data_IF_794554391694
#
_entry.id   IF_794554391694
#
_cell.length_a   1.000
_cell.length_b   1.000
_cell.length_c   1.000
_cell.angle_alpha   90.00
_cell.angle_beta   90.00
_cell.angle_gamma   90.00
#
_symmetry.space_group_name_H-M   'P 1'
#
loop_
_entity.id
_entity.type
_entity.pdbx_description
1 polymer ?
#
# COMPACT_ATOMS: atom_id res chain seq x y z
N UNK A 1 39.52 68.81 4.83
CA UNK A 1 38.42 69.38 4.24
C UNK A 1 38.52 68.92 2.85
N UNK A 2 37.34 68.68 2.12
CA UNK A 2 36.58 68.83 1.00
C UNK A 2 38.08 68.72 -0.09
N UNK A 3 37.30 67.53 -1.36
CA UNK A 3 37.54 67.97 -2.85
C UNK A 3 36.77 66.91 -3.43
N UNK A 4 36.08 67.59 -4.24
CA UNK A 4 34.36 66.72 -4.67
C UNK A 4 35.03 66.90 -6.55
N UNK A 5 34.50 65.42 -6.83
CA UNK A 5 34.24 65.29 -8.27
C UNK A 5 33.87 64.21 -8.54
N UNK A 6 32.95 63.64 -9.36
CA UNK A 6 31.75 64.28 -10.40
C UNK A 6 31.13 63.25 -10.91
N UNK A 7 29.87 63.56 -11.76
CA UNK A 7 29.53 64.24 -12.49
C UNK A 7 28.03 64.14 -12.87
N UNK A 8 27.33 64.98 -13.63
CA UNK A 8 25.79 65.10 -13.36
C UNK A 8 25.24 63.80 -14.93
N UNK A 9 24.23 63.55 -14.43
CA UNK A 9 23.09 62.66 -15.34
C UNK A 9 23.50 63.42 -16.55
N UNK A 10 22.48 61.96 -17.83
CA UNK A 10 21.51 62.23 -18.67
C UNK A 10 20.56 61.40 -18.55
N UNK A 11 19.45 61.15 -19.38
CA UNK A 11 18.36 60.43 -18.83
C UNK A 11 18.32 59.33 -20.29
N UNK A 12 17.17 58.29 -19.72
CA UNK A 12 16.38 57.25 -20.96
C UNK A 12 17.18 56.28 -21.79
N UNK A 13 16.46 55.17 -21.83
CA UNK A 13 15.76 54.72 -22.53
C UNK A 13 15.54 53.15 -21.99
N UNK A 14 14.56 52.63 -22.16
CA UNK A 14 13.94 51.47 -22.07
C UNK A 14 14.41 50.41 -22.56
N UNK A 15 15.40 49.07 -22.07
CA UNK A 15 15.06 47.55 -22.69
C UNK A 15 15.15 46.87 -21.34
N UNK A 16 13.91 46.29 -21.80
CA UNK A 16 13.92 44.96 -21.03
C UNK A 16 14.39 44.34 -20.81
N UNK A 17 14.95 43.92 -19.80
CA UNK A 17 15.53 42.09 -19.58
C UNK A 17 14.66 41.39 -19.73
N UNK A 18 14.97 40.77 -20.86
CA UNK A 18 14.18 39.51 -21.49
C UNK A 18 15.22 38.58 -20.69
N UNK A 19 14.04 37.58 -19.43
CA UNK A 19 14.22 36.55 -19.61
C UNK A 19 14.58 35.49 -20.24
N UNK A 20 15.89 35.80 -20.22
CA UNK A 20 16.28 33.99 -21.27
C UNK A 20 16.16 32.62 -20.66
N UNK A 21 15.31 32.46 -20.87
CA UNK A 21 14.27 31.12 -21.08
C UNK A 21 15.22 30.25 -21.33
N UNK A 22 15.65 29.29 -19.90
CA UNK A 22 16.51 28.09 -19.91
C UNK A 22 15.34 26.84 -20.06
N UNK A 23 14.48 26.86 -20.97
CA UNK A 23 13.45 26.04 -20.79
C UNK A 23 13.92 25.48 -22.17
N UNK A 24 15.24 24.76 -21.87
CA UNK A 24 15.71 23.73 -22.72
C UNK A 24 14.99 22.15 -23.22
N UNK A 25 14.33 22.38 -23.80
CA UNK A 25 13.68 21.18 -24.53
C UNK A 25 13.51 19.69 -24.05
N UNK A 26 13.44 19.94 -22.31
CA UNK A 26 13.53 17.73 -21.83
C UNK A 26 11.75 17.97 -22.38
N UNK A 27 10.78 18.31 -22.88
CA UNK A 27 9.80 17.85 -23.57
C UNK A 27 10.34 16.62 -24.82
N UNK A 28 10.79 17.19 -25.74
CA UNK A 28 11.11 16.66 -26.87
C UNK A 28 11.62 15.66 -26.86
N UNK A 29 12.95 15.33 -25.47
CA UNK A 29 12.90 13.99 -25.47
C UNK A 29 12.08 13.18 -25.19
N UNK A 30 11.84 13.29 -24.00
CA UNK A 30 10.09 12.13 -23.61
C UNK A 30 9.12 12.32 -24.68
N UNK A 31 8.81 13.36 -25.39
CA UNK A 31 8.18 12.86 -26.33
C UNK A 31 8.36 11.52 -27.17
N UNK A 32 9.99 11.52 -27.61
CA UNK A 32 10.35 10.24 -28.41
C UNK A 32 10.58 9.44 -27.86
N UNK A 33 10.57 9.55 -26.37
CA UNK A 33 10.43 7.90 -25.33
C UNK A 33 9.66 7.33 -25.41
N UNK A 34 8.20 8.40 -25.21
CA UNK A 34 7.01 7.85 -25.31
C UNK A 34 6.37 7.00 -26.63
N UNK A 35 6.56 7.89 -27.60
CA UNK A 35 6.00 7.20 -29.03
C UNK A 35 7.17 5.54 -29.16
N UNK A 36 8.57 6.22 -29.36
CA UNK A 36 8.97 4.34 -29.33
C UNK A 36 8.83 3.48 -28.30
N UNK A 37 8.60 3.62 -26.89
CA UNK A 37 7.95 2.82 -26.06
C UNK A 37 6.66 2.42 -26.28
N UNK A 38 5.98 3.16 -26.63
CA UNK A 38 4.43 2.33 -26.70
C UNK A 38 4.11 1.97 -28.45
N UNK A 39 5.18 2.08 -29.37
CA UNK A 39 5.23 2.03 -30.38
C UNK A 39 5.91 0.06 -29.96
N UNK A 40 6.66 0.32 -29.02
CA UNK A 40 7.62 -1.38 -28.90
C UNK A 40 6.86 -2.35 -28.29
N UNK A 41 5.71 -1.57 -28.01
CA UNK A 41 4.77 -2.30 -26.62
C UNK A 41 3.95 -3.13 -27.71
N UNK A 42 2.77 -2.10 -28.75
CA UNK A 42 1.79 -2.39 -29.46
C UNK A 42 2.08 -3.04 -30.43
N UNK A 43 3.52 -3.58 -30.73
CA UNK A 43 3.33 -4.41 -31.85
C UNK A 43 4.14 -6.50 -31.34
N UNK A 44 3.74 -6.22 -30.30
CA UNK A 44 4.79 -7.82 -30.01
C UNK A 44 5.55 -8.07 -30.15
N UNK A 45 6.90 -6.93 -29.95
CA UNK A 45 8.22 -7.05 -30.62
C UNK A 45 8.82 -8.06 -29.32
N UNK A 46 9.67 -8.54 -30.01
CA UNK A 46 10.78 -9.38 -29.13
C UNK A 46 11.01 -9.26 -27.42
N UNK A 47 10.28 -9.68 -26.32
CA UNK A 47 10.54 -9.48 -24.95
C UNK A 47 11.89 -7.90 -24.57
N UNK A 48 13.20 -7.86 -25.39
CA UNK A 48 14.28 -7.21 -24.89
C UNK A 48 14.11 -5.84 -25.39
N UNK A 49 13.14 -5.53 -26.65
CA UNK A 49 13.04 -4.14 -26.92
C UNK A 49 12.35 -3.16 -26.67
N UNK A 50 11.69 -3.35 -25.58
CA UNK A 50 10.79 -2.42 -24.85
C UNK A 50 11.72 -2.04 -23.53
N UNK A 51 11.91 -2.99 -23.27
CA UNK A 51 13.45 -3.12 -21.96
C UNK A 51 14.80 -2.32 -22.62
N UNK A 52 15.06 -2.82 -23.58
CA UNK A 52 16.18 -2.05 -24.39
C UNK A 52 16.01 -0.14 -24.09
N UNK A 53 14.70 0.05 -24.75
CA UNK A 53 14.45 1.37 -25.16
C UNK A 53 14.42 2.01 -23.69
N UNK A 54 13.96 1.91 -22.43
CA UNK A 54 13.45 2.31 -21.39
C UNK A 54 14.76 2.30 -20.84
N UNK A 55 15.95 1.16 -20.92
CA UNK A 55 17.23 1.07 -20.51
C UNK A 55 18.21 2.58 -21.25
N UNK A 56 17.39 2.46 -22.03
CA UNK A 56 18.98 3.33 -23.14
C UNK A 56 18.40 4.35 -22.80
N UNK A 57 16.53 5.14 -22.63
CA UNK A 57 16.54 6.21 -22.04
C UNK A 57 16.47 6.79 -20.76
N UNK A 58 16.67 5.81 -19.87
CA UNK A 58 16.71 5.87 -18.73
C UNK A 58 18.53 6.18 -18.35
N UNK A 59 19.66 5.53 -19.11
CA UNK A 59 20.78 6.05 -19.33
C UNK A 59 20.69 7.60 -19.59
N UNK A 60 19.75 7.68 -20.52
CA UNK A 60 20.11 9.21 -20.96
C UNK A 60 19.50 10.45 -20.22
N UNK A 61 18.77 10.20 -19.31
CA UNK A 61 17.98 10.77 -18.16
C UNK A 61 19.40 10.53 -16.67
N UNK A 62 20.02 10.02 -16.95
CA UNK A 62 21.12 9.97 -15.71
C UNK A 62 21.78 10.47 -16.52
N UNK A 63 22.88 10.84 -17.51
CA UNK A 63 23.76 11.02 -18.08
C UNK A 63 23.30 12.61 -18.08
N UNK A 64 22.42 13.03 -18.30
CA UNK A 64 21.88 14.70 -18.33
C UNK A 64 21.76 15.46 -17.02
N UNK A 65 22.32 15.07 -16.31
CA UNK A 65 22.80 14.83 -14.88
C UNK A 65 22.41 15.99 -13.84
N UNK A 66 21.92 17.15 -14.32
CA UNK A 66 21.86 18.83 -13.60
C UNK A 66 20.28 18.92 -13.18
N UNK A 67 19.38 18.57 -13.38
CA UNK A 67 18.09 18.54 -12.97
C UNK A 67 17.60 17.41 -12.30
N UNK A 68 17.05 17.51 -10.65
CA UNK A 68 16.73 16.73 -10.25
C UNK A 68 14.73 16.22 -10.33
N UNK A 69 14.47 17.02 -11.58
CA UNK A 69 13.02 16.68 -11.95
C UNK A 69 13.25 15.82 -13.26
N UNK A 70 14.32 15.54 -13.69
CA UNK A 70 14.22 14.82 -15.10
C UNK A 70 13.89 13.36 -15.01
N UNK A 71 14.39 12.69 -14.09
CA UNK A 71 14.16 11.04 -13.14
C UNK A 71 12.68 10.95 -12.71
N UNK A 72 12.09 11.46 -11.90
CA UNK A 72 10.64 11.32 -11.18
C UNK A 72 10.11 11.61 -12.80
N UNK A 73 9.97 12.69 -13.44
CA UNK A 73 9.07 12.86 -14.53
C UNK A 73 9.40 11.66 -15.78
N UNK A 74 10.76 10.88 -16.08
CA UNK A 74 10.43 10.24 -16.33
C UNK A 74 9.91 9.06 -16.12
N UNK A 75 10.27 8.64 -14.98
CA UNK A 75 9.66 7.18 -14.22
C UNK A 75 7.74 7.47 -13.92
N UNK A 76 7.55 9.14 -13.75
CA UNK A 76 6.32 9.00 -13.88
C UNK A 76 5.42 8.77 -15.24
N UNK A 77 6.06 9.49 -16.11
CA UNK A 77 5.75 9.27 -17.69
C UNK A 77 5.60 7.37 -18.61
N UNK A 78 6.82 6.55 -18.11
CA UNK A 78 6.67 5.29 -17.64
C UNK A 78 5.58 4.93 -17.36
N UNK A 79 5.08 4.91 -16.38
CA UNK A 79 4.16 4.32 -15.24
C UNK A 79 2.64 4.66 -16.25
N UNK A 80 2.55 6.13 -16.44
CA UNK A 80 1.70 5.93 -17.17
C UNK A 80 1.16 5.53 -18.54
N UNK A 81 2.39 5.05 -18.93
CA UNK A 81 2.07 4.30 -20.42
C UNK A 81 2.16 2.84 -19.77
N UNK A 82 3.10 2.09 -18.58
CA UNK A 82 2.23 1.14 -17.77
C UNK A 82 1.02 0.74 -17.70
N UNK A 83 0.37 1.52 -17.33
CA UNK A 83 -0.95 1.39 -16.59
C UNK A 83 -1.97 1.88 -17.80
N UNK A 84 -1.48 2.32 -18.88
CA UNK A 84 -2.65 2.13 -19.99
C UNK A 84 -2.47 1.27 -20.91
N UNK A 85 -1.54 1.08 -20.86
CA UNK A 85 -1.64 -0.13 -22.22
C UNK A 85 -2.34 -1.51 -21.70
N UNK A 86 -2.62 -2.38 -22.47
CA UNK A 86 -3.18 -3.23 -22.53
C UNK A 86 -2.01 -4.64 -22.39
N UNK A 87 -2.52 -5.09 -21.39
CA UNK A 87 -1.24 -6.63 -20.76
C UNK A 87 -1.72 -7.70 -21.07
N UNK A 88 -0.53 -7.68 -22.04
CA UNK A 88 -0.91 -9.38 -22.67
C UNK A 88 0.16 -9.67 -21.32
N UNK A 89 0.39 -11.45 -21.76
CA UNK A 89 1.36 -11.74 -20.76
C UNK A 89 2.97 -11.35 -20.83
N UNK A 90 3.42 -11.15 -21.75
CA UNK A 90 4.67 -10.75 -22.44
C UNK A 90 5.04 -9.50 -21.98
N UNK A 91 3.82 -8.72 -22.04
CA UNK A 91 3.80 -7.38 -21.34
C UNK A 91 3.76 -7.11 -19.80
N UNK A 92 3.28 -8.27 -19.05
CA UNK A 92 3.53 -8.33 -17.62
C UNK A 92 5.13 -8.54 -17.34
N UNK A 93 6.04 -9.52 -17.87
CA UNK A 93 7.37 -9.97 -17.92
C UNK A 93 8.52 -8.34 -18.05
N UNK A 94 7.82 -7.93 -19.33
CA UNK A 94 8.28 -6.94 -19.76
C UNK A 94 8.37 -5.43 -18.36
N UNK A 95 7.04 -5.15 -17.76
CA UNK A 95 6.77 -4.33 -17.04
C UNK A 95 7.24 -4.72 -16.02
N UNK A 96 7.46 -6.04 -15.50
CA UNK A 96 8.08 -6.81 -14.43
C UNK A 96 9.73 -5.96 -13.76
N UNK A 97 10.32 -6.25 -15.07
CA UNK A 97 11.56 -6.22 -14.87
C UNK A 97 12.06 -4.20 -15.39
N UNK A 98 11.16 -3.77 -15.84
CA UNK A 98 11.29 -1.97 -16.21
C UNK A 98 10.86 -1.74 -14.63
N UNK A 99 10.03 -1.83 -13.77
CA UNK A 99 9.57 -1.59 -12.43
C UNK A 99 10.75 -1.96 -11.51
N UNK A 100 11.30 -3.15 -11.85
CA UNK A 100 12.84 -3.48 -10.89
C UNK A 100 14.02 -2.71 -11.12
N UNK A 101 14.06 -1.74 -12.51
CA UNK A 101 14.50 -1.30 -12.80
C UNK A 101 14.73 -0.10 -12.18
N UNK A 102 13.29 0.83 -11.75
CA UNK A 102 12.84 1.68 -10.96
C UNK A 102 13.15 1.67 -9.98
N UNK A 103 12.72 0.77 -9.10
CA UNK A 103 13.46 0.03 -7.92
C UNK A 103 14.47 0.84 -7.38
N UNK A 104 15.40 0.36 -8.60
CA UNK A 104 16.99 0.66 -7.93
C UNK A 104 17.28 2.11 -7.87
N UNK A 105 16.81 2.90 -8.55
CA UNK A 105 17.14 4.10 -8.92
C UNK A 105 16.09 5.73 -7.78
N UNK A 106 15.31 4.71 -7.11
CA UNK A 106 14.32 5.18 -6.07
C UNK A 106 15.01 6.29 -4.82
N UNK A 107 16.30 5.83 -4.47
CA UNK A 107 17.28 6.08 -3.80
C UNK A 107 17.74 7.52 -4.32
N UNK A 108 17.42 8.01 -5.37
CA UNK A 108 18.06 9.06 -6.18
C UNK A 108 17.27 9.84 -6.00
N UNK A 109 15.68 9.66 -5.88
CA UNK A 109 14.78 10.87 -5.92
C UNK A 109 14.42 11.22 -4.56
N UNK A 110 13.71 12.72 -4.75
CA UNK A 110 13.30 13.81 -3.40
C UNK A 110 12.26 13.10 -3.02
N UNK A 111 12.08 12.69 -1.58
CA UNK A 111 11.04 12.72 -0.68
C UNK A 111 9.53 12.91 -1.22
N UNK A 112 9.57 14.10 -1.83
CA UNK A 112 8.69 15.12 -2.55
C UNK A 112 7.94 14.18 -3.41
N UNK A 113 9.04 14.16 -4.61
CA UNK A 113 8.96 13.90 -5.84
C UNK A 113 8.24 11.98 -5.42
N UNK A 114 8.91 11.49 -4.57
CA UNK A 114 8.39 9.85 -4.35
C UNK A 114 7.12 10.04 -3.61
N UNK A 115 6.18 10.83 -3.04
CA UNK A 115 4.90 10.86 -3.01
C UNK A 115 4.25 11.34 -4.15
N UNK A 116 4.72 12.40 -4.79
CA UNK A 116 3.79 12.75 -6.03
C UNK A 116 3.93 11.60 -6.90
N UNK A 117 5.36 10.63 -7.40
CA UNK A 117 4.98 9.34 -8.21
C UNK A 117 3.70 8.52 -7.71
N UNK A 118 3.64 8.14 -5.83
CA UNK A 118 2.97 7.37 -4.60
C UNK A 118 1.34 7.98 -5.66
N UNK A 119 0.63 9.16 -5.55
CA UNK A 119 -0.38 9.61 -5.71
C UNK A 119 -0.53 9.48 -7.11
N UNK A 120 0.43 9.51 -7.99
CA UNK A 120 -0.08 9.05 -9.79
C UNK A 120 -0.23 7.63 -9.80
N UNK A 121 0.72 7.23 -9.19
CA UNK A 121 0.60 5.65 -9.06
C UNK A 121 -0.98 5.09 -8.38
N UNK A 122 -1.69 5.67 -7.48
CA UNK A 122 -2.69 4.83 -6.85
C UNK A 122 -4.07 5.55 -7.43
N UNK A 123 -3.78 7.12 -8.22
CA UNK A 123 -5.03 7.10 -9.39
C UNK A 123 -5.08 6.61 -10.12
N UNK A 124 -3.94 5.92 -11.38
CA UNK A 124 -4.02 5.23 -12.30
C UNK A 124 -4.72 3.86 -11.92
N UNK A 125 -4.03 3.02 -10.53
CA UNK A 125 -4.45 1.95 -9.91
C UNK A 125 -5.84 1.90 -9.87
N UNK A 126 -6.68 2.63 -9.72
CA UNK A 126 -8.43 3.11 -9.33
C UNK A 126 -9.16 2.87 -11.20
N UNK A 127 -8.72 3.53 -12.06
CA UNK A 127 -8.78 3.30 -13.83
C UNK A 127 -8.43 2.07 -14.37
N UNK A 128 -7.30 1.37 -13.70
CA UNK A 128 -7.06 -0.05 -14.40
C UNK A 128 -7.04 -0.91 -13.45
N UNK A 129 -7.05 -2.19 -13.73
CA UNK A 129 -6.23 -3.29 -12.80
C UNK A 129 -4.98 -3.77 -13.67
N UNK A 130 -4.74 -3.63 -15.21
CA UNK A 130 -3.99 -4.57 -15.83
C UNK A 130 -2.20 -3.62 -15.47
N UNK A 131 -1.65 -4.78 -14.37
CA UNK A 131 -0.57 -4.36 -13.76
C UNK A 131 -0.80 -3.78 -12.45
N UNK A 132 -1.70 -4.29 -11.81
CA UNK A 132 -2.25 -3.73 -10.57
C UNK A 132 -1.21 -4.31 -9.58
N UNK A 133 -0.47 -5.46 -9.75
CA UNK A 133 0.49 -6.03 -8.58
C UNK A 133 1.63 -5.24 -8.86
N UNK A 134 2.33 -5.37 -9.94
CA UNK A 134 3.90 -4.60 -10.46
C UNK A 134 3.26 -2.95 -9.49
N UNK A 135 2.68 -2.47 -9.79
CA UNK A 135 2.29 -1.09 -9.60
C UNK A 135 2.12 -1.09 -7.61
N UNK A 136 1.55 -2.08 -7.44
CA UNK A 136 2.04 -2.27 -5.70
C UNK A 136 3.11 -2.73 -5.42
N UNK A 137 3.59 -3.33 -6.33
CA UNK A 137 5.23 -3.57 -5.44
C UNK A 137 6.03 -2.45 -5.54
N UNK A 138 5.89 -1.72 -6.69
CA UNK A 138 6.71 -0.12 -7.02
C UNK A 138 5.79 0.60 -5.94
N UNK A 139 4.61 1.28 -5.49
CA UNK A 139 4.37 1.92 -4.17
C UNK A 139 4.94 1.34 -3.09
N UNK A 140 5.21 0.13 -2.82
CA UNK A 140 5.76 -0.59 -1.45
C UNK A 140 7.08 -0.40 -1.56
N UNK A 141 7.84 -0.44 -2.47
CA UNK A 141 9.66 0.36 -2.63
C UNK A 141 9.86 1.64 -2.36
N UNK A 142 8.72 2.44 -2.78
CA UNK A 142 8.80 3.57 -2.52
C UNK A 142 8.44 3.77 -1.04
N UNK A 143 7.56 3.53 -0.21
CA UNK A 143 7.51 3.32 1.17
C UNK A 143 8.57 3.11 1.99
N UNK A 144 9.28 1.44 1.55
CA UNK A 144 10.42 1.13 2.07
C UNK A 144 11.43 2.43 2.17
N UNK A 145 11.66 3.17 0.86
CA UNK A 145 12.58 4.27 0.62
C UNK A 145 12.35 5.15 1.53
N UNK A 146 10.89 5.50 1.71
CA UNK A 146 10.85 6.69 3.21
C UNK A 146 11.22 6.60 4.63
N UNK A 147 11.08 5.09 4.89
CA UNK A 147 11.09 4.85 5.94
C UNK A 147 12.62 4.68 6.48
N UNK A 148 13.69 4.29 5.49
CA UNK A 148 14.78 4.28 5.83
C UNK A 148 15.68 5.86 5.14
N UNK A 149 14.51 6.68 4.67
CA UNK A 149 15.18 7.78 5.08
C UNK A 149 14.59 8.69 6.37
N UNK A 150 13.74 7.90 7.32
CA UNK A 150 12.93 8.89 8.29
C UNK A 150 14.24 7.97 9.29
N UNK A 151 14.30 6.67 9.49
CA UNK A 151 14.80 6.13 9.97
C UNK A 151 16.60 6.73 10.03
N UNK A 152 17.30 7.26 8.61
CA UNK A 152 18.69 7.93 8.53
C UNK A 152 18.78 9.24 9.15
N UNK A 153 17.54 10.05 8.54
CA UNK A 153 17.98 11.77 8.80
C UNK A 153 17.37 11.75 10.26
N UNK A 154 17.74 11.80 11.66
CA UNK A 154 17.49 11.62 12.74
C UNK A 154 16.23 12.87 12.98
N UNK A 155 15.19 12.43 13.05
CA UNK A 155 13.87 13.50 13.56
C UNK A 155 13.22 14.09 11.96
N UNK A 156 13.38 13.86 11.06
CA UNK A 156 12.79 14.28 9.89
C UNK A 156 11.09 13.72 10.20
N UNK A 157 10.57 14.51 10.58
CA UNK A 157 9.23 14.10 10.62
C UNK A 157 8.28 14.35 8.98
N UNK A 158 9.00 14.91 8.38
CA UNK A 158 8.02 15.02 6.99
C UNK A 158 8.15 13.67 6.29
N UNK A 159 9.36 12.75 6.23
CA UNK A 159 9.12 11.17 5.88
C UNK A 159 8.20 10.41 6.43
N UNK A 160 8.15 10.62 7.98
CA UNK A 160 6.89 9.96 8.70
C UNK A 160 5.74 10.48 8.48
N UNK A 161 5.02 11.82 8.34
CA UNK A 161 4.43 12.04 7.12
C UNK A 161 4.06 11.67 5.97
N UNK A 162 4.78 11.89 4.99
CA UNK A 162 4.65 10.65 4.01
C UNK A 162 4.39 9.31 3.93
N UNK A 163 4.62 8.95 4.62
CA UNK A 163 4.60 7.33 4.87
C UNK A 163 3.12 7.25 5.77
N UNK A 164 2.60 7.98 6.13
CA UNK A 164 1.09 8.55 6.57
C UNK A 164 0.48 9.01 5.65
N UNK A 165 0.79 9.75 4.74
CA UNK A 165 -0.05 10.38 3.22
C UNK A 165 -0.62 9.31 2.29
N UNK A 166 0.32 8.31 2.43
CA UNK A 166 0.65 7.35 1.34
C UNK A 166 -0.77 6.05 1.63
N UNK A 167 -0.14 6.10 3.40
CA UNK A 167 -1.65 4.88 4.04
C UNK A 167 -2.86 5.66 3.77
N UNK A 168 -2.90 6.79 4.32
CA UNK A 168 -4.19 7.51 3.75
C UNK A 168 -4.66 7.24 2.21
N UNK A 169 -4.35 7.71 1.45
CA UNK A 169 -4.18 7.61 -0.14
C UNK A 169 -4.71 6.33 -0.41
N UNK A 170 -3.63 5.19 -0.18
CA UNK A 170 -4.23 3.80 -0.12
C UNK A 170 -5.97 3.37 0.56
N UNK A 171 -5.95 4.50 1.39
CA UNK A 171 -7.24 3.67 2.08
C UNK A 171 -8.59 4.78 1.71
N UNK A 172 -8.38 5.79 1.15
CA UNK A 172 -9.18 6.28 0.10
C UNK A 172 -9.60 5.81 -0.95
N UNK A 173 -8.88 5.28 -1.11
CA UNK A 173 -8.67 3.87 -2.60
C UNK A 173 -10.01 3.27 -2.14
N UNK A 174 -10.91 2.55 -3.34
CA UNK A 174 -11.83 1.69 -3.51
C UNK A 174 -10.97 0.94 -4.62
N UNK A 175 -10.90 -0.25 -3.72
CA UNK A 175 -10.53 -1.51 -4.37
C UNK A 175 -10.96 -2.66 -5.10
N UNK A 176 -11.21 -3.00 -6.32
CA UNK A 176 -11.63 -4.13 -6.67
C UNK A 176 -11.01 -5.40 -6.14
N UNK A 177 -11.71 -6.72 -6.39
CA UNK A 177 -11.35 -7.64 -5.50
C UNK A 177 -9.97 -8.15 -6.17
N UNK A 178 -9.52 -8.18 -7.60
CA UNK A 178 -8.38 -8.47 -8.37
C UNK A 178 -7.00 -7.71 -7.33
N UNK A 179 -6.92 -6.51 -7.23
CA UNK A 179 -6.07 -5.77 -7.09
C UNK A 179 -5.86 -5.67 -4.93
N UNK A 180 -6.93 -5.67 -4.68
CA UNK A 180 -6.99 -6.19 -3.39
C UNK A 180 -6.04 -7.27 -2.77
N UNK A 181 -6.45 -8.28 -3.14
CA UNK A 181 -5.35 -9.31 -3.04
C UNK A 181 -4.28 -9.19 -3.46
N UNK A 182 -3.14 -8.27 -4.48
CA UNK A 182 -2.47 -7.79 -4.47
C UNK A 182 -1.64 -6.67 -3.38
N UNK A 183 -3.03 -5.83 -3.14
CA UNK A 183 -2.52 -4.86 -2.08
C UNK A 183 -2.17 -5.71 -0.85
N UNK A 184 -2.86 -6.49 -0.53
CA UNK A 184 -2.86 -7.53 1.09
C UNK A 184 -1.37 -7.65 0.51
N UNK A 185 -0.87 -8.35 -0.21
CA UNK A 185 -0.04 -9.18 -0.59
C UNK A 185 1.47 -8.55 -0.12
N UNK A 186 1.55 -7.27 -0.40
CA UNK A 186 2.35 -6.21 -0.35
C UNK A 186 2.43 -5.63 0.63
N UNK A 187 1.36 -5.23 1.32
CA UNK A 187 1.30 -4.65 2.64
C UNK A 187 1.75 -5.56 3.95
N UNK A 188 1.40 -6.81 4.16
CA UNK A 188 2.03 -7.98 4.85
C UNK A 188 3.66 -7.59 5.39
N UNK A 189 4.14 -7.14 4.17
CA UNK A 189 5.75 -7.38 3.95
C UNK A 189 6.67 -5.65 4.49
N UNK A 190 5.47 -4.57 4.67
CA UNK A 190 5.50 -3.41 4.88
C UNK A 190 5.89 -3.11 6.85
N UNK A 191 7.29 -2.73 6.88
CA UNK A 191 7.01 -2.25 8.39
C UNK A 191 6.19 -0.86 8.75
N UNK A 192 5.14 -0.84 9.21
CA UNK A 192 3.66 -0.36 9.54
C UNK A 192 4.23 0.61 11.13
N UNK A 193 3.90 1.55 11.37
CA UNK A 193 3.61 2.22 12.40
C UNK A 193 2.29 1.63 13.13
N UNK A 194 2.02 1.33 14.58
CA UNK A 194 0.83 1.03 14.99
C UNK A 194 -0.50 1.52 14.57
N UNK A 195 -0.55 3.09 14.57
CA UNK A 195 -1.44 3.47 13.54
C UNK A 195 -1.55 3.50 11.94
N UNK A 196 -0.81 3.07 11.58
CA UNK A 196 -1.32 2.64 10.02
C UNK A 196 -1.34 1.54 10.05
N UNK A 197 -0.86 0.57 10.96
CA UNK A 197 -1.47 -0.91 10.35
C UNK A 197 -3.01 -0.69 11.25
N UNK A 198 -3.57 -0.10 12.13
CA UNK A 198 -4.69 0.16 11.73
C UNK A 198 -5.80 0.79 11.12
N UNK A 199 -5.38 1.85 10.47
CA UNK A 199 -6.05 2.44 9.20
C UNK A 199 -5.67 1.61 7.99
N UNK A 200 -4.54 0.45 7.74
CA UNK A 200 -5.14 -0.42 6.93
C UNK A 200 -6.12 -1.37 7.70
N UNK A 201 -6.21 -2.12 8.13
CA UNK A 201 -6.96 -2.86 8.71
C UNK A 201 -8.41 -2.05 8.57
N UNK A 202 -8.48 -1.25 8.91
CA UNK A 202 -10.06 -0.40 8.59
C UNK A 202 -10.53 -0.51 6.95
N UNK A 203 -9.49 0.24 6.12
CA UNK A 203 -9.26 -0.09 4.84
C UNK A 203 -10.15 -1.48 4.42
N UNK A 204 -9.44 -2.38 4.80
CA UNK A 204 -9.28 -4.25 4.68
C UNK A 204 -11.01 -4.25 4.29
N UNK A 205 -11.43 -3.97 6.14
CA UNK A 205 -13.29 -4.07 6.49
C UNK A 205 -14.04 -2.98 5.74
N UNK A 206 -13.46 -1.90 4.66
CA UNK A 206 -14.54 -1.24 3.91
C UNK A 206 -15.05 -2.00 2.81
N UNK A 207 -14.35 -3.04 1.96
CA UNK A 207 -14.50 -3.55 1.13
C UNK A 207 -15.87 -4.74 1.23
N UNK A 208 -17.23 -4.39 0.51
CA UNK A 208 -17.82 -5.17 0.44
C UNK A 208 -18.00 -6.52 -0.08
N UNK A 209 -18.05 -7.83 0.58
CA UNK A 209 -18.11 -8.86 -0.01
C UNK A 209 -19.29 -9.63 -0.07
N UNK A 210 -20.26 -8.83 0.26
CA UNK A 210 -21.49 -9.54 -0.42
C UNK A 210 -21.83 -10.24 -1.88
N UNK A 211 -20.97 -9.27 -3.01
CA UNK A 211 -20.75 -9.79 -4.03
C UNK A 211 -20.22 -11.43 -4.43
N UNK A 212 -19.10 -11.27 -3.34
CA UNK A 212 -17.99 -12.27 -3.43
C UNK A 212 -18.05 -13.06 -2.56
N UNK A 213 -19.05 -13.75 -1.86
CA UNK A 213 -18.89 -14.60 -0.54
C UNK A 213 -17.46 -15.51 -0.20
N UNK A 214 -17.24 -16.08 -1.27
CA UNK A 214 -16.07 -17.07 -1.87
C UNK A 214 -14.64 -16.82 -1.43
N UNK A 215 -14.58 -14.86 -1.52
CA UNK A 215 -13.09 -14.63 -1.27
C UNK A 215 -12.91 -14.22 0.34
N UNK A 216 -14.12 -14.27 1.24
CA UNK A 216 -14.38 -14.12 2.54
C UNK A 216 -13.52 -14.76 3.19
N UNK A 217 -12.82 -16.41 3.17
CA UNK A 217 -11.64 -16.88 4.15
C UNK A 217 -10.27 -16.59 3.69
N UNK A 218 -10.21 -16.55 2.22
CA UNK A 218 -9.21 -16.08 2.13
C UNK A 218 -9.01 -14.17 2.62
N UNK A 219 -9.66 -13.32 2.51
CA UNK A 219 -9.70 -12.12 3.26
C UNK A 219 -9.44 -12.25 4.97
N UNK A 220 -10.25 -13.81 5.26
CA UNK A 220 -9.97 -13.62 6.88
C UNK A 220 -8.17 -14.12 7.01
N UNK A 221 -8.13 -15.53 6.48
CA UNK A 221 -6.38 -15.51 6.53
C UNK A 221 -5.81 -14.54 6.40
N UNK A 222 -5.91 -13.73 5.14
CA UNK A 222 -5.00 -12.84 5.00
C UNK A 222 -5.08 -11.36 6.31
N UNK A 223 -6.00 -10.96 6.89
CA UNK A 223 -6.09 -10.46 7.93
C UNK A 223 -5.18 -11.03 8.91
N UNK A 224 -5.50 -12.53 9.63
CA UNK A 224 -5.31 -12.76 10.93
C UNK A 224 -3.62 -13.25 10.68
N UNK A 225 -3.50 -13.14 9.55
CA UNK A 225 -1.69 -13.11 9.69
C UNK A 225 -1.37 -11.97 9.80
N UNK A 226 -1.72 -11.04 10.01
CA UNK A 226 -1.18 -9.47 10.50
C UNK A 226 -1.40 -9.46 11.82
N UNK A 227 -1.67 -10.77 12.68
CA UNK A 227 -1.60 -11.00 13.79
C UNK A 227 -0.41 -12.06 14.02
N UNK A 228 0.25 -11.93 13.26
CA UNK A 228 1.20 -13.79 13.42
C UNK A 228 2.21 -13.37 13.22
N UNK A 229 2.92 -11.84 12.38
CA UNK A 229 4.29 -11.97 12.06
C UNK A 229 5.10 -11.46 13.39
N UNK A 230 5.77 -11.80 13.62
CA UNK A 230 6.68 -12.50 14.63
C UNK A 230 7.82 -11.42 15.30
N UNK A 231 7.48 -9.96 15.25
CA UNK A 231 8.71 -8.75 15.63
C UNK A 231 8.69 -8.38 16.96
N UNK A 232 7.54 -8.68 17.60
CA UNK A 232 7.70 -8.12 18.81
C UNK A 232 6.35 -8.25 20.00
N UNK A 233 6.53 -9.47 20.46
CA UNK A 233 6.01 -9.93 21.56
C UNK A 233 5.05 -9.53 22.39
N UNK A 234 5.19 -7.99 22.13
CA UNK A 234 4.31 -6.64 22.93
C UNK A 234 3.66 -6.06 22.14
N UNK A 235 3.97 -5.70 21.18
CA UNK A 235 2.78 -5.27 19.74
C UNK A 235 1.73 -6.27 19.74
N UNK A 236 1.78 -7.26 19.71
CA UNK A 236 0.86 -8.79 19.35
C UNK A 236 -0.63 -8.22 20.03
N UNK A 237 -0.39 -7.97 21.33
CA UNK A 237 -1.69 -7.32 21.81
C UNK A 237 -2.42 -6.17 21.53
N UNK A 238 -2.04 -5.40 20.95
CA UNK A 238 -2.58 -4.21 20.78
C UNK A 238 -3.43 -4.10 19.31
N UNK A 239 -2.79 -5.07 18.06
CA UNK A 239 -2.87 -5.11 17.01
C UNK A 239 -3.77 -6.15 16.88
N UNK A 240 -4.24 -7.28 17.16
CA UNK A 240 -4.56 -8.60 17.51
C UNK A 240 -6.28 -8.06 18.19
N UNK A 241 -6.45 -7.89 18.88
CA UNK A 241 -7.37 -7.13 19.58
C UNK A 241 -8.20 -6.30 18.85
N UNK A 242 -7.63 -5.35 18.13
CA UNK A 242 -8.44 -4.76 17.00
C UNK A 242 -8.95 -5.59 15.87
N UNK A 243 -7.98 -6.38 15.70
CA UNK A 243 -8.49 -7.23 14.14
C UNK A 243 -9.51 -8.19 14.73
N UNK A 244 -9.53 -8.68 15.71
CA UNK A 244 -10.64 -10.01 16.30
C UNK A 244 -11.88 -8.70 16.58
N UNK A 245 -11.74 -7.65 17.20
CA UNK A 245 -13.00 -6.86 17.31
C UNK A 245 -13.49 -6.30 16.01
N UNK A 246 -12.97 -5.92 14.95
CA UNK A 246 -13.18 -5.71 13.62
C UNK A 246 -14.07 -6.95 12.69
N UNK A 247 -12.96 -7.98 12.56
CA UNK A 247 -13.72 -9.44 12.56
C UNK A 247 -15.00 -9.85 13.38
N UNK A 248 -15.47 -9.66 14.38
CA UNK A 248 -16.23 -9.75 15.01
C UNK A 248 -17.46 -9.25 14.54
N UNK A 249 -17.51 -7.85 14.57
CA UNK A 249 -18.96 -7.24 14.49
C UNK A 249 -18.87 -7.15 12.71
N UNK A 250 -17.90 -7.47 12.11
CA UNK A 250 -18.29 -7.62 10.59
C UNK A 250 -19.14 -8.98 10.39
N UNK A 251 -18.67 -9.98 11.07
CA UNK A 251 -19.69 -11.09 10.70
C UNK A 251 -20.76 -10.71 11.56
N UNK A 252 -20.59 -10.31 12.67
CA UNK A 252 -22.05 -9.99 13.01
C UNK A 252 -23.21 -9.04 12.05
N UNK A 253 -22.66 -8.06 11.35
CA UNK A 253 -23.26 -7.54 10.55
C UNK A 253 -23.55 -8.51 9.19
N UNK A 254 -22.79 -8.78 8.60
CA UNK A 254 -22.95 -9.89 7.59
C UNK A 254 -24.28 -11.26 8.14
N UNK A 255 -24.32 -11.69 9.10
CA UNK A 255 -25.04 -12.70 10.08
C UNK A 255 -26.39 -11.76 10.04
N UNK A 256 -26.69 -10.36 10.09
CA UNK A 256 -27.97 -9.58 9.35
C UNK A 256 -28.56 -9.80 8.27
N UNK A 257 -27.93 -10.16 7.45
CA UNK A 257 -28.11 -10.06 5.98
C UNK A 257 -28.27 -10.85 5.06
N UNK A 258 -27.34 -12.05 5.63
CA UNK A 258 -27.23 -13.10 4.66
C UNK A 258 -27.36 -14.84 5.00
N UNK A 259 -28.71 -14.59 5.84
CA UNK A 259 -29.29 -15.61 7.08
C UNK A 259 -29.58 -17.22 6.23
N UNK A 260 -30.15 -16.93 4.54
CA UNK A 260 -30.53 -18.19 3.98
C UNK A 260 -29.82 -18.33 2.95
N UNK A 261 -28.18 -18.03 2.74
CA UNK A 261 -27.26 -18.79 1.85
C UNK A 261 -26.66 -20.17 2.38
N UNK A 262 -26.47 -21.15 1.74
CA UNK A 262 -25.49 -22.50 2.15
C UNK A 262 -24.11 -22.01 1.78
N UNK A 263 -23.75 -21.04 1.31
CA UNK A 263 -22.51 -21.09 0.68
C UNK A 263 -22.18 -20.17 1.66
N UNK A 264 -22.60 -18.68 2.19
CA UNK A 264 -22.45 -18.33 3.25
C UNK A 264 -21.85 -19.55 4.78
N UNK A 265 -22.66 -20.31 4.50
CA UNK A 265 -22.44 -21.39 5.82
C UNK A 265 -21.59 -22.10 5.91
N UNK A 266 -21.26 -22.31 4.14
CA UNK A 266 -19.89 -23.29 4.06
C UNK A 266 -18.68 -22.51 4.43
N UNK A 267 -18.47 -20.78 4.20
CA UNK A 267 -17.55 -20.18 4.21
C UNK A 267 -17.54 -19.60 5.40
N UNK A 268 -17.88 -18.94 5.98
CA UNK A 268 -18.14 -19.04 8.08
C UNK A 268 -17.45 -20.43 8.47
N UNK A 269 -17.79 -21.39 7.99
CA UNK A 269 -16.96 -22.62 8.86
C UNK A 269 -15.72 -22.73 8.71
N UNK A 270 -15.37 -22.10 7.19
CA UNK A 270 -13.78 -22.06 6.90
C UNK A 270 -12.86 -20.68 7.65
N UNK A 271 -13.78 -19.71 7.80
CA UNK A 271 -13.22 -18.57 8.38
C UNK A 271 -13.21 -18.78 9.91
N UNK A 272 -14.02 -19.55 10.41
CA UNK A 272 -13.53 -19.98 12.14
C UNK A 272 -12.67 -21.00 11.93
N UNK A 273 -12.60 -21.99 10.82
CA UNK A 273 -10.93 -22.78 10.82
C UNK A 273 -9.58 -21.48 11.01
N UNK A 274 -10.17 -20.89 10.14
CA UNK A 274 -8.79 -20.09 9.96
C UNK A 274 -8.19 -19.44 10.83
N UNK A 275 -9.53 -18.32 12.04
CA UNK A 275 -9.50 -18.00 13.22
C UNK A 275 -8.74 -19.19 14.45
N UNK A 276 -9.21 -20.25 14.32
CA UNK A 276 -8.81 -21.42 15.41
C UNK A 276 -7.61 -21.62 15.30
N UNK A 277 -7.12 -22.01 13.77
CA UNK A 277 -5.21 -22.00 13.57
C UNK A 277 -4.52 -21.12 14.01
N UNK A 278 -5.50 -19.70 13.91
CA UNK A 278 -4.17 -18.76 14.22
C UNK A 278 -4.38 -18.46 15.88
N UNK A 279 -5.11 -18.91 16.29
CA UNK A 279 -5.20 -18.60 18.00
C UNK A 279 -4.14 -20.07 18.44
N UNK A 280 -4.57 -20.91 17.51
CA UNK A 280 -2.84 -22.21 17.92
C UNK A 280 -1.81 -21.62 17.75
N UNK A 281 -1.18 -20.83 17.22
CA UNK A 281 -0.37 -20.23 17.24
C UNK A 281 0.77 -19.70 18.26
N UNK A 282 -0.54 -18.84 18.75
CA UNK A 282 -0.33 -18.51 19.84
C UNK A 282 -1.16 -18.20 21.05
N UNK A 283 -0.97 -18.70 22.07
CA UNK A 283 -1.77 -18.71 23.65
C UNK A 283 -2.13 -17.32 23.92
N UNK A 284 -1.24 -15.95 23.40
CA UNK A 284 -1.51 -14.72 24.03
C UNK A 284 -3.02 -13.98 22.80
N UNK A 285 -2.77 -14.85 21.67
CA UNK A 285 -3.74 -14.23 20.36
C UNK A 285 -4.90 -15.29 21.09
N UNK A 286 -5.14 -16.13 21.41
CA UNK A 286 -6.26 -17.16 22.22
C UNK A 286 -6.28 -16.39 23.17
N UNK A 287 -6.12 -15.97 24.31
CA UNK A 287 -6.44 -14.60 25.11
C UNK A 287 -7.07 -13.35 25.11
N UNK A 288 -6.08 -12.77 23.60
CA UNK A 288 -6.81 -11.56 23.66
C UNK A 288 -8.16 -11.74 22.58
N UNK A 289 -8.52 -12.68 21.82
CA UNK A 289 -10.00 -12.88 21.44
C UNK A 289 -10.48 -13.23 22.07
N UNK A 290 -10.33 -13.81 23.58
CA UNK A 290 -11.29 -13.98 24.27
C UNK A 290 -11.83 -12.64 25.17
N UNK A 291 -10.60 -11.97 25.41
CA UNK A 291 -11.25 -10.99 25.91
C UNK A 291 -11.90 -10.05 25.35
N UNK A 292 -11.52 -9.92 23.77
CA UNK A 292 -12.43 -8.68 22.99
C UNK A 292 -13.77 -9.47 22.63
N UNK A 293 -14.48 -10.68 22.98
CA UNK A 293 -15.43 -11.73 22.78
C UNK A 293 -16.64 -11.35 24.14
N UNK A 294 -15.60 -10.96 25.34
CA UNK A 294 -16.04 -10.49 26.65
C UNK A 294 -16.39 -9.30 26.91
N UNK A 295 -15.43 -8.51 26.25
CA UNK A 295 -16.01 -6.56 25.63
C UNK A 295 -17.00 -7.07 25.12
N UNK A 296 -17.03 -7.02 24.05
CA UNK A 296 -18.39 -7.09 23.10
C UNK A 296 -19.55 -7.57 24.01
N UNK A 297 -19.67 -8.67 25.02
CA UNK A 297 -20.27 -9.24 25.44
C UNK A 297 -21.20 -8.24 26.60
N UNK A 298 -20.03 -7.51 27.02
CA UNK A 298 -20.42 -6.33 28.58
C UNK A 298 -20.82 -5.28 27.30
N UNK A 299 -20.51 -4.65 26.50
CA UNK A 299 -21.33 -4.18 25.71
C UNK A 299 -22.68 -3.99 25.63
N UNK A 300 -22.74 -5.08 24.81
CA UNK A 300 -24.16 -5.76 24.16
C UNK A 300 -24.26 -7.09 24.30
N UNK A 301 -24.95 -7.99 25.12
CA UNK A 301 -25.23 -8.73 25.13
C UNK A 301 -26.08 -9.73 23.98
N UNK A 302 -26.46 -8.77 22.98
CA UNK A 302 -27.23 -9.47 22.07
C UNK A 302 -26.71 -9.81 20.83
N UNK A 303 -25.46 -9.31 20.96
CA UNK A 303 -24.14 -9.72 19.61
C UNK A 303 -23.81 -10.76 19.94
N UNK A 304 -23.94 -11.17 21.07
CA UNK A 304 -23.05 -13.06 21.58
C UNK A 304 -23.79 -13.82 20.82
N UNK A 305 -25.20 -13.83 20.55
CA UNK A 305 -26.45 -14.61 20.10
C UNK A 305 -26.07 -14.42 18.58
N UNK A 306 -25.38 -13.87 18.38
CA UNK A 306 -25.11 -14.23 16.70
C UNK A 306 -24.92 -15.72 15.94
N UNK A 307 -25.59 -16.02 14.84
CA UNK A 307 -25.05 -17.04 14.28
C UNK A 307 -23.47 -17.76 13.96
N UNK A 308 -22.58 -16.30 14.21
CA UNK A 308 -21.26 -16.45 13.30
C UNK A 308 -20.09 -16.51 15.23
N UNK A 309 -20.96 -15.66 16.21
CA UNK A 309 -20.51 -15.76 17.60
C UNK A 309 -20.92 -17.56 18.24
N UNK A 310 -22.20 -17.78 17.95
CA UNK A 310 -22.30 -18.62 18.51
C UNK A 310 -21.73 -20.29 18.08
N UNK A 311 -21.82 -20.15 17.14
CA UNK A 311 -20.92 -21.55 15.97
C UNK A 311 -19.56 -21.41 16.51
N UNK A 312 -18.74 -20.28 16.57
CA UNK A 312 -17.36 -19.78 16.89
C UNK A 312 -17.17 -20.60 17.96
N UNK A 313 -17.85 -19.79 19.30
CA UNK A 313 -17.83 -20.57 20.41
C UNK A 313 -18.03 -21.84 20.52
N UNK A 314 -19.08 -22.72 19.50
CA UNK A 314 -19.14 -23.84 19.90
C UNK A 314 -17.87 -24.75 19.22
N UNK A 315 -17.07 -24.51 18.88
CA UNK A 315 -15.99 -24.45 17.52
C UNK A 315 -14.53 -24.42 18.30
N UNK A 316 -14.43 -23.35 19.36
CA UNK A 316 -13.27 -23.46 19.96
C UNK A 316 -12.80 -24.59 20.76
N UNK A 317 -11.80 -25.27 20.81
CA UNK A 317 -11.57 -26.41 21.55
C UNK A 317 -11.64 -26.52 22.63
N UNK A 318 -11.97 -27.62 23.45
CA UNK A 318 -12.61 -27.91 24.43
C UNK A 318 -11.54 -27.89 25.77
N UNK A 319 -10.59 -28.61 25.07
CA UNK A 319 -9.05 -28.80 25.46
C UNK A 319 -8.58 -27.77 26.46
N UNK A 320 -7.78 -28.07 27.66
CA UNK A 320 -6.92 -26.90 29.12
C UNK A 320 -6.23 -25.84 28.89
N UNK A 321 -5.60 -26.02 27.44
CA UNK A 321 -4.66 -25.23 27.07
C UNK A 321 -4.93 -23.68 27.25
N UNK A 322 -5.66 -23.69 26.81
CA UNK A 322 -5.75 -21.89 27.19
C UNK A 322 -6.82 -21.72 28.06
N UNK A 323 -8.28 -21.99 28.33
CA UNK A 323 -8.48 -22.31 29.78
C UNK A 323 -7.42 -22.64 31.32
N UNK A 324 -6.72 -23.62 31.15
CA UNK A 324 -5.55 -23.32 31.79
C UNK A 324 -4.44 -22.28 32.41
N UNK A 325 -4.13 -21.88 31.13
CA UNK A 325 -3.44 -20.21 31.29
C UNK A 325 -3.93 -19.45 31.79
N UNK A 326 -5.00 -19.46 31.79
CA UNK A 326 -6.44 -18.32 32.13
C UNK A 326 -6.34 -18.19 33.49
N UNK A 327 -6.21 -19.51 34.22
CA UNK A 327 -6.79 -19.53 35.38
C UNK A 327 -5.27 -19.68 36.73
N UNK A 328 -4.18 -20.13 35.39
CA UNK A 328 -2.97 -19.93 36.62
C UNK A 328 -2.23 -18.53 36.64
N UNK A 329 -2.77 -17.17 35.64
CA UNK A 329 -2.44 -16.21 35.91
C UNK A 329 -3.61 -15.38 37.21
N UNK A 330 -4.67 -15.99 37.90
CA UNK A 330 -5.50 -15.76 38.83
C UNK A 330 -4.76 -15.93 39.98
N UNK A 331 -3.84 -16.71 40.40
CA UNK A 331 -3.22 -17.47 41.34
C UNK A 331 -1.47 -16.88 41.51
N UNK A 332 -0.94 -15.74 41.25
CA UNK A 332 0.21 -15.29 41.29
C UNK A 332 0.22 -13.56 41.23
#
# INVERSE_FOLDING_TARGET
MKRTQQLNNDDTMSKRQKTTNSSVNTNGHFDKFIDKFRSSIDVNDAESRPFDIFKQSLKECLDENNDPTILPTFIKKTIQIIVTSSVSTVHHLVFTKIVGLMIIYLDSISSEALLDLTHEIIQNLIESAASADIMIELVRSIYLQLVKRDETQSGSSLAASMCQTIVQQLGNTTWNEDNYASLIAVIKTLPFADNEKRAFIDIMFTIDFETSIDQLPIFVLNILQLCVDNRLENEITSCSGYIFDRLIQYFINLDSKSYDNKQYTSNIRLCIVHILNTIEISADLGMTLLRTFKKIQSNDVSKIFSPFCLAFIFALPKDRTIKGKVNSMKTS
#
